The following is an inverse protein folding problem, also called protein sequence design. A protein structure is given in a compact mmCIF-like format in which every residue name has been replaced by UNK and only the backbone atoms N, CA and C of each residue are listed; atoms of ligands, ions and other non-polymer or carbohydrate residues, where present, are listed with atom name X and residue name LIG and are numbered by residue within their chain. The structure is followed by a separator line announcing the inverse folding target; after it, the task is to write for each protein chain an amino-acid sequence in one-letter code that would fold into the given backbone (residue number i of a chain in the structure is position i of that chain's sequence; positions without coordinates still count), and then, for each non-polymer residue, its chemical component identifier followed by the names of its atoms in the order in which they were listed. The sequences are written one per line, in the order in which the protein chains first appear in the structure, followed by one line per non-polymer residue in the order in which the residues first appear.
data_IF_637077470092
#
_entry.id   IF_637077470092
#
_cell.length_a   1.000
_cell.length_b   1.000
_cell.length_c   1.000
_cell.angle_alpha   90.00
_cell.angle_beta   90.00
_cell.angle_gamma   90.00
#
_symmetry.space_group_name_H-M   'P 1'
#
loop_
_entity.id
_entity.type
_entity.pdbx_description
1 polymer ?
#
# COMPACT_ATOMS: atom_id res chain seq x y z
N UNK A 1 -22.47 -11.85 -15.62
CA UNK A 1 -22.36 -10.37 -15.33
C UNK A 1 -21.29 -10.02 -14.73
N UNK A 2 -20.55 -9.00 -15.50
CA UNK A 2 -19.36 -8.64 -14.63
C UNK A 2 -18.75 -7.89 -13.95
N UNK A 3 -19.81 -6.97 -13.32
CA UNK A 3 -20.04 -5.73 -12.25
C UNK A 3 -20.04 -6.78 -11.13
N UNK A 4 -21.25 -7.74 -10.43
CA UNK A 4 -21.52 -8.33 -9.83
C UNK A 4 -20.23 -9.14 -9.34
N UNK A 5 -19.23 -9.89 -10.29
CA UNK A 5 -18.95 -10.80 -9.88
C UNK A 5 -17.11 -9.72 -9.58
N UNK A 6 -17.27 -8.88 -10.53
CA UNK A 6 -15.50 -7.70 -9.54
C UNK A 6 -16.33 -7.34 -8.37
N UNK A 7 -17.39 -6.77 -8.34
CA UNK A 7 -17.51 -6.46 -6.69
C UNK A 7 -17.31 -7.50 -5.52
N UNK A 8 -18.17 -8.55 -6.11
CA UNK A 8 -17.85 -9.60 -4.83
C UNK A 8 -16.12 -10.41 -4.70
N UNK A 9 -15.90 -10.64 -5.97
CA UNK A 9 -14.44 -10.52 -5.51
C UNK A 9 -13.21 -9.89 -4.78
N UNK A 10 -13.49 -8.72 -5.22
CA UNK A 10 -12.75 -7.28 -4.94
C UNK A 10 -13.26 -7.05 -3.64
N UNK A 11 -14.35 -7.49 -3.07
CA UNK A 11 -14.76 -7.28 -1.51
C UNK A 11 -14.28 -8.69 -0.72
N UNK A 12 -14.41 -9.37 -1.13
CA UNK A 12 -13.45 -10.70 -0.68
C UNK A 12 -12.16 -10.39 -0.64
N UNK A 13 -11.40 -9.92 -1.43
CA UNK A 13 -10.04 -9.57 -1.39
C UNK A 13 -9.96 -8.31 -0.56
N UNK A 14 -10.75 -7.62 -0.21
CA UNK A 14 -10.34 -6.30 0.53
C UNK A 14 -11.08 -6.31 2.05
N UNK A 15 -11.93 -7.84 2.21
CA UNK A 15 -11.75 -8.49 3.26
C UNK A 15 -11.10 -9.44 3.96
N UNK A 16 -10.04 -10.39 3.28
CA UNK A 16 -8.95 -10.89 3.63
C UNK A 16 -8.00 -10.60 3.47
N UNK A 17 -7.41 -9.45 2.89
CA UNK A 17 -6.53 -8.50 2.55
C UNK A 17 -5.66 -8.29 3.91
N UNK A 18 -4.86 -8.92 5.00
CA UNK A 18 -4.36 -8.10 6.37
C UNK A 18 -2.83 -7.98 5.75
N UNK A 19 -2.21 -6.76 6.13
CA UNK A 19 -0.89 -6.79 6.24
C UNK A 19 -0.15 -5.34 5.17
N UNK A 20 -1.58 -4.83 4.59
CA UNK A 20 -0.89 -3.97 3.53
C UNK A 20 -0.95 -4.60 2.39
N UNK A 21 -0.60 -3.49 1.22
CA UNK A 21 -0.96 -3.83 -0.52
C UNK A 21 -0.31 -4.51 -0.84
N UNK A 22 1.05 -5.08 -0.48
CA UNK A 22 1.66 -6.35 -0.96
C UNK A 22 0.99 -7.83 -0.79
N UNK A 23 0.31 -7.46 0.01
CA UNK A 23 -0.50 -9.19 0.53
C UNK A 23 -1.37 -9.42 -0.43
N UNK A 24 -2.11 -8.30 -0.54
CA UNK A 24 -3.36 -8.33 -1.51
C UNK A 24 -2.64 -8.77 -2.93
N UNK A 25 -1.37 -8.59 -3.09
CA UNK A 25 -1.08 -8.58 -4.81
C UNK A 25 -1.45 -10.22 -5.22
N UNK A 26 -1.13 -11.21 -4.13
CA UNK A 26 -1.04 -12.81 -4.63
C UNK A 26 -2.91 -12.97 -4.62
N UNK A 27 -3.49 -12.43 -3.60
CA UNK A 27 -5.29 -12.86 -3.72
C UNK A 27 -5.16 -12.27 -5.18
N UNK A 28 -5.39 -10.96 -5.49
CA UNK A 28 -5.88 -9.98 -6.33
C UNK A 28 -5.17 -11.49 -7.87
N UNK A 29 -3.47 -11.66 -8.15
CA UNK A 29 -3.33 -12.13 -8.93
C UNK A 29 -4.19 -13.90 -9.15
N UNK A 30 -4.75 -14.39 -7.84
CA UNK A 30 -5.02 -15.78 -8.22
C UNK A 30 -6.62 -15.38 -8.85
N UNK A 31 -7.42 -14.32 -8.15
CA UNK A 31 -8.39 -13.93 -8.72
C UNK A 31 -8.63 -13.74 -10.04
N UNK A 32 -7.58 -13.23 -10.54
CA UNK A 32 -7.94 -12.20 -11.56
C UNK A 32 -7.75 -13.52 -13.19
N UNK A 33 -6.31 -14.47 -12.35
CA UNK A 33 -5.96 -15.58 -13.40
C UNK A 33 -6.89 -16.69 -13.53
N UNK A 34 -7.49 -17.25 -12.37
CA UNK A 34 -8.74 -17.79 -12.31
C UNK A 34 -9.60 -17.85 -13.11
N UNK A 35 -9.92 -16.54 -13.00
CA UNK A 35 -11.05 -16.14 -14.13
C UNK A 35 -10.98 -15.61 -14.80
N UNK A 36 -9.99 -16.06 -15.77
CA UNK A 36 -8.97 -15.81 -16.99
C UNK A 36 -9.19 -14.03 -17.30
N UNK A 37 -9.49 -12.73 -16.60
CA UNK A 37 -9.62 -11.35 -16.67
C UNK A 37 -8.59 -11.19 -17.13
N UNK A 38 -7.46 -11.81 -16.96
CA UNK A 38 -5.94 -10.77 -17.40
C UNK A 38 -5.22 -12.18 -17.32
N UNK A 39 -4.18 -11.92 -18.56
CA UNK A 39 -2.82 -13.02 -18.25
C UNK A 39 -1.96 -12.56 -17.83
N UNK A 40 -0.61 -13.51 -17.00
CA UNK A 40 0.31 -12.85 -16.36
C UNK A 40 0.93 -11.18 -16.67
N UNK A 41 1.07 -11.38 -18.50
CA UNK A 41 2.23 -10.33 -18.61
C UNK A 41 1.05 -8.78 -18.34
N UNK A 42 0.04 -9.00 -18.73
CA UNK A 42 -1.13 -7.77 -18.25
C UNK A 42 -1.27 -7.56 -17.02
N UNK A 43 -1.24 -8.76 -15.99
CA UNK A 43 -1.33 -8.22 -14.31
C UNK A 43 -0.08 -7.37 -14.14
N UNK A 44 1.38 -8.19 -14.06
CA UNK A 44 2.43 -7.56 -14.08
C UNK A 44 2.53 -6.18 -14.65
N UNK A 45 2.00 -5.79 -15.92
CA UNK A 45 2.03 -4.55 -16.13
C UNK A 45 0.52 -3.24 -15.34
N UNK A 46 -0.32 -4.24 -15.00
CA UNK A 46 -1.21 -3.40 -13.97
C UNK A 46 -0.34 -3.01 -12.31
N UNK A 47 0.48 -4.25 -11.45
CA UNK A 47 1.31 -3.48 -10.87
C UNK A 47 2.33 -2.47 -10.89
N UNK A 48 2.96 -2.57 -11.90
CA UNK A 48 3.65 -1.49 -12.04
C UNK A 48 2.73 -0.19 -12.22
N UNK A 49 1.87 0.07 -13.28
CA UNK A 49 0.78 1.21 -13.15
C UNK A 49 0.33 1.38 -12.06
N UNK A 50 -0.07 0.34 -11.12
CA UNK A 50 -0.50 0.98 -10.06
C UNK A 50 0.45 1.39 -8.81
N UNK A 51 1.75 1.11 -9.08
CA UNK A 51 2.56 1.71 -8.16
C UNK A 51 2.94 3.31 -8.33
N UNK A 52 2.88 3.13 -9.91
CA UNK A 52 3.72 4.07 -10.34
C UNK A 52 2.14 5.60 -9.70
N UNK A 53 1.17 5.08 -9.67
CA UNK A 53 0.30 5.98 -9.57
C UNK A 53 -0.11 6.23 -7.56
N UNK A 54 -0.04 7.61 -7.67
CA UNK A 54 -0.27 8.19 -6.67
C UNK A 54 -1.72 7.67 -5.61
N UNK A 55 -1.49 6.89 -4.49
CA UNK A 55 -2.74 6.23 -3.81
C UNK A 55 -2.14 4.73 -3.47
N UNK A 56 -3.15 4.20 -2.94
CA UNK A 56 -3.29 3.05 -1.71
C UNK A 56 -3.02 1.85 -3.27
N UNK A 57 -2.28 1.10 -3.27
CA UNK A 57 -1.49 -0.49 -4.12
C UNK A 57 -2.88 -0.46 -4.41
N UNK A 58 -3.98 -1.27 -3.44
CA UNK A 58 -5.18 -1.94 -3.64
C UNK A 58 -5.93 -1.58 -4.54
N UNK A 59 -6.50 -0.13 -3.94
CA UNK A 59 -7.80 0.51 -4.64
C UNK A 59 -6.75 0.75 -6.18
N UNK A 60 -6.00 1.27 -6.65
CA UNK A 60 -5.59 1.52 -8.30
C UNK A 60 -5.64 0.27 -8.77
N UNK A 61 -5.09 -0.42 -8.15
CA UNK A 61 -5.05 -1.97 -8.83
C UNK A 61 -6.78 -2.63 -8.86
N UNK A 62 -7.45 -2.72 -8.12
CA UNK A 62 -8.75 -2.58 -7.96
C UNK A 62 -9.67 -2.11 -9.23
N UNK A 63 -9.32 -0.62 -9.45
CA UNK A 63 -9.62 0.52 -10.36
C UNK A 63 -8.97 -0.09 -11.71
N UNK A 64 -7.78 0.23 -11.76
CA UNK A 64 -7.49 -0.77 -13.45
C UNK A 64 -8.00 -1.64 -13.26
N UNK A 65 -8.08 -3.12 -13.08
CA UNK A 65 -8.67 -4.44 -13.33
C UNK A 65 -10.03 -4.20 -13.52
N UNK A 66 -10.95 -3.27 -12.71
CA UNK A 66 -12.44 -2.81 -12.95
C UNK A 66 -12.58 -2.44 -13.94
N UNK A 67 -11.40 -1.36 -14.52
CA UNK A 67 -11.83 -0.51 -16.02
C UNK A 67 -11.64 -1.23 -17.12
N UNK A 68 -10.62 -2.29 -16.88
CA UNK A 68 -10.43 -3.15 -18.15
C UNK A 68 -11.32 -4.09 -18.42
N UNK A 69 -11.86 -4.39 -17.59
CA UNK A 69 -13.09 -5.63 -17.62
C UNK A 69 -14.55 -4.89 -17.80
N UNK A 70 -14.85 -3.89 -17.42
CA UNK A 70 -16.23 -3.55 -17.14
C UNK A 70 -16.50 -1.66 -17.77
N UNK A 71 -15.18 -1.10 -18.06
CA UNK A 71 -14.85 0.29 -18.15
C UNK A 71 -15.32 0.52 -17.29
N UNK A 72 -15.66 2.27 -16.89
CA UNK A 72 -16.05 3.16 -15.83
C UNK A 72 -17.18 2.51 -14.73
N UNK A 73 -17.72 1.73 -15.25
CA UNK A 73 -18.71 0.80 -13.98
C UNK A 73 -18.18 -0.14 -13.34
N UNK A 74 -17.16 -0.98 -13.91
CA UNK A 74 -16.35 -1.73 -13.36
C UNK A 74 -15.55 -1.36 -12.32
N UNK A 75 -14.92 -0.05 -13.03
CA UNK A 75 -14.46 0.30 -12.11
C UNK A 75 -14.58 0.65 -10.77
N UNK A 76 -15.65 1.41 -10.98
CA UNK A 76 -16.64 1.55 -9.85
C UNK A 76 -16.83 0.52 -8.48
N UNK A 77 -17.29 -0.64 -9.01
CA UNK A 77 -17.58 -1.87 -8.56
C UNK A 77 -16.56 -2.49 -8.04
N UNK A 78 -15.59 -2.50 -8.81
CA UNK A 78 -14.50 -3.14 -8.06
C UNK A 78 -13.52 -2.26 -7.17
N UNK A 79 -13.70 -1.02 -7.43
CA UNK A 79 -13.11 -0.02 -6.00
C UNK A 79 -14.00 0.29 -5.02
N UNK A 80 -15.01 0.01 -5.00
CA UNK A 80 -16.17 -0.44 -3.92
C UNK A 80 -16.36 -0.88 -3.08
N UNK A 81 -16.10 -2.07 -3.65
CA UNK A 81 -15.97 -3.60 -3.22
C UNK A 81 -14.70 -4.11 -2.37
N UNK A 82 -13.79 -3.62 -2.65
CA UNK A 82 -12.02 -3.35 -2.05
C UNK A 82 -12.24 -2.07 -0.70
N UNK A 83 -13.27 -1.41 -0.79
CA UNK A 83 -12.64 -0.34 -0.16
C UNK A 83 -13.99 -0.37 1.28
N UNK A 84 -14.86 -0.91 0.72
CA UNK A 84 -16.66 -1.33 1.41
C UNK A 84 -16.32 -2.41 2.90
N UNK A 85 -15.15 -3.41 2.63
CA UNK A 85 -15.11 -3.97 4.31
C UNK A 85 -14.04 -3.12 5.39
N UNK A 86 -12.82 -2.58 4.47
CA UNK A 86 -12.10 -1.48 5.53
C UNK A 86 -13.04 -0.72 5.99
N UNK A 87 -14.12 0.47 5.23
CA UNK A 87 -14.91 1.13 6.16
C UNK A 87 -15.54 0.70 6.73
N UNK A 88 -16.38 -0.26 6.36
CA UNK A 88 -17.40 -1.07 7.95
C UNK A 88 -16.23 -1.43 9.46
N UNK A 89 -15.28 -2.04 8.59
CA UNK A 89 -14.50 -2.35 10.06
C UNK A 89 -13.87 -1.10 10.71
N UNK A 90 -13.48 -0.10 10.39
CA UNK A 90 -12.99 1.24 10.79
C UNK A 90 -14.16 1.86 11.32
N UNK A 91 -15.63 1.71 11.06
CA UNK A 91 -16.16 2.73 11.83
C UNK A 91 -16.65 1.49 13.04
N UNK A 92 -16.81 0.10 12.89
CA UNK A 92 -17.12 -0.51 13.82
C UNK A 92 -15.98 0.08 15.02
N UNK A 93 -14.60 0.02 14.64
CA UNK A 93 -13.94 0.20 15.98
C UNK A 93 -13.60 1.55 15.95
N UNK A 94 -14.04 2.30 15.16
CA UNK A 94 -14.37 3.42 15.94
C UNK A 94 -15.27 4.06 17.06
N UNK A 95 -16.29 3.18 17.07
CA UNK A 95 -17.68 3.09 17.62
C UNK A 95 -17.03 2.66 18.88
N UNK A 96 -16.52 1.51 19.05
CA UNK A 96 -16.16 0.56 20.37
C UNK A 96 -14.97 1.89 20.68
N UNK A 97 -13.79 2.17 19.83
CA UNK A 97 -12.93 2.91 20.44
C UNK A 97 -12.83 4.29 21.28
N UNK A 98 -14.53 4.60 20.77
CA UNK A 98 -14.07 6.04 21.46
C UNK A 98 -14.71 5.91 23.25
N UNK A 99 -15.38 4.69 23.54
CA UNK A 99 -15.90 4.19 24.70
C UNK A 99 -14.29 3.89 25.68
N UNK A 100 -13.67 2.97 25.03
CA UNK A 100 -12.27 2.46 25.64
C UNK A 100 -11.67 3.11 25.91
N UNK A 101 -10.80 4.67 24.86
CA UNK A 101 -10.12 5.66 25.09
C UNK A 101 -10.49 6.24 26.37
N UNK A 102 -11.78 5.84 27.05
CA UNK A 102 -11.96 6.79 28.40
C UNK A 102 -11.08 5.69 29.86
N UNK A 103 -10.88 4.47 29.11
CA UNK A 103 -10.20 4.04 30.30
C UNK A 103 -8.36 4.18 30.33
N UNK A 104 -7.61 4.79 31.23
CA UNK A 104 -6.45 4.98 31.10
C UNK A 104 -5.71 4.42 30.69
N UNK A 105 -5.66 2.60 31.18
CA UNK A 105 -4.86 1.48 30.59
C UNK A 105 -4.82 1.42 28.81
N UNK A 106 -5.82 1.72 28.22
CA UNK A 106 -5.99 2.01 26.92
C UNK A 106 -5.05 3.16 26.47
N UNK A 107 -5.58 4.33 26.73
CA UNK A 107 -4.25 5.52 26.74
C UNK A 107 -3.12 5.21 26.64
N UNK A 108 -2.72 4.48 28.26
CA UNK A 108 -0.91 4.32 28.33
C UNK A 108 -0.43 3.03 26.90
N UNK A 109 -1.19 1.85 26.59
CA UNK A 109 -0.83 0.72 25.23
C UNK A 109 -0.98 2.14 24.08
N UNK A 110 -1.61 2.47 24.17
CA UNK A 110 -1.55 3.67 22.80
C UNK A 110 -0.72 4.49 22.76
N UNK A 111 -0.21 5.41 23.41
CA UNK A 111 0.99 6.34 24.21
C UNK A 111 2.22 5.34 24.17
N UNK A 112 2.61 3.44 24.12
CA UNK A 112 3.71 2.98 24.52
C UNK A 112 3.84 2.82 22.57
N UNK A 113 2.46 2.19 21.66
CA UNK A 113 2.56 2.13 20.13
C UNK A 113 3.43 3.28 19.25
N UNK A 114 2.82 4.54 19.71
CA UNK A 114 3.42 5.55 18.33
C UNK A 114 5.12 5.35 18.79
N UNK A 115 5.64 5.56 19.70
CA UNK A 115 7.31 6.04 19.64
C UNK A 115 7.62 4.50 19.22
N UNK A 116 6.90 3.47 19.23
CA UNK A 116 7.10 2.20 18.30
C UNK A 116 6.89 2.40 16.92
N UNK A 117 5.99 2.99 16.39
CA UNK A 117 5.70 3.10 15.09
C UNK A 117 6.77 3.85 14.48
N UNK A 118 6.83 5.39 15.36
CA UNK A 118 8.08 6.08 14.56
C UNK A 118 9.61 5.51 14.50
N UNK A 119 9.54 4.70 15.85
CA UNK A 119 11.15 3.52 15.25
C UNK A 119 10.92 3.32 14.39
N UNK A 120 10.07 2.19 14.11
CA UNK A 120 9.97 1.33 12.63
C UNK A 120 10.06 2.35 11.43
N UNK A 121 9.13 3.21 10.83
CA UNK A 121 9.74 4.17 10.13
C UNK A 121 11.04 4.87 10.27
N UNK A 122 11.39 5.36 11.23
CA UNK A 122 12.99 6.06 11.26
C UNK A 122 13.50 4.67 11.17
N UNK A 123 13.39 3.59 11.37
CA UNK A 123 14.56 2.39 11.30
C UNK A 123 14.39 1.86 9.83
N UNK A 124 13.55 1.89 9.32
CA UNK A 124 13.14 1.37 7.79
C UNK A 124 13.69 2.69 7.24
N UNK A 125 13.76 3.93 7.06
CA UNK A 125 14.34 5.11 6.74
C UNK A 125 15.87 5.18 6.31
N UNK A 126 16.36 4.72 8.00
CA UNK A 126 17.88 4.71 8.09
C UNK A 126 18.57 3.67 7.24
N UNK A 127 17.63 2.58 7.07
CA UNK A 127 18.42 1.16 6.19
C UNK A 127 18.29 1.47 4.87
N UNK A 128 17.34 2.10 4.42
CA UNK A 128 17.17 2.42 3.16
C UNK A 128 18.27 3.22 3.01
N UNK A 129 18.41 4.21 3.44
CA UNK A 129 19.67 5.17 3.32
C UNK A 129 21.31 4.21 3.72
N UNK A 130 21.25 4.07 4.08
CA UNK A 130 22.75 2.95 4.40
C UNK A 130 22.71 2.09 2.72
N UNK A 131 21.70 1.46 2.56
CA UNK A 131 21.65 0.21 1.53
C UNK A 131 21.65 1.47 0.19
N UNK A 132 20.92 2.27 -0.15
CA UNK A 132 20.56 3.14 -1.30
C UNK A 132 22.48 4.02 -1.03
N UNK A 133 22.87 4.64 -0.30
CA UNK A 133 23.38 5.95 -0.17
C UNK A 133 25.12 5.23 -0.17
N UNK A 134 25.19 4.30 1.45
CA UNK A 134 26.63 3.48 1.42
C UNK A 134 26.86 2.11 0.63
N UNK A 135 25.89 1.69 -0.26
CA UNK A 135 26.22 0.46 -0.90
C UNK A 135 25.74 -0.69 -0.06
N UNK A 136 25.16 -0.55 1.15
CA UNK A 136 25.46 -1.72 2.62
C UNK A 136 24.09 -2.69 2.03
N UNK A 137 24.91 -3.62 1.14
CA UNK A 137 24.05 -4.76 0.51
C UNK A 137 24.65 -5.78 1.30
N UNK A 138 23.42 -6.27 2.55
CA UNK A 138 24.09 -7.39 3.19
C UNK A 138 25.03 -8.69 2.27
N UNK A 139 25.37 -8.72 1.45
CA UNK A 139 25.37 -9.39 0.34
C UNK A 139 27.24 -9.19 0.15
N UNK A 140 27.46 -7.67 0.08
CA UNK A 140 28.61 -7.36 -0.44
C UNK A 140 29.41 -6.37 0.66
N UNK A 141 30.91 -7.30 1.28
CA UNK A 141 32.10 -7.34 1.92
C UNK A 141 32.67 -5.84 1.24
N UNK A 142 31.92 -4.33 1.61
CA UNK A 142 32.66 -3.72 1.16
C UNK A 142 31.51 -2.14 1.35
N UNK A 143 31.85 -1.14 1.85
CA UNK A 143 31.67 0.15 1.75
C UNK A 143 31.81 0.81 0.43
N UNK A 144 31.16 0.45 -0.39
CA UNK A 144 31.08 1.56 -2.00
C UNK A 144 29.92 2.83 -1.74
N UNK A 145 30.73 3.88 -1.55
CA UNK A 145 29.43 5.09 -1.36
C UNK A 145 29.32 5.34 -3.10
N UNK A 146 28.14 5.30 -3.35
CA UNK A 146 27.75 5.79 -4.48
C UNK A 146 27.38 6.96 -4.88
N UNK A 147 28.33 7.90 -5.60
CA UNK A 147 28.32 8.94 -5.00
C UNK A 147 27.21 10.00 -6.44
N UNK A 148 26.45 9.35 -7.33
CA UNK A 148 25.57 9.01 -7.72
C UNK A 148 24.25 9.01 -7.29
N UNK A 149 23.81 8.25 -6.08
CA UNK A 149 22.98 8.24 -5.46
C UNK A 149 22.92 9.25 -4.40
N UNK A 150 23.89 9.16 -4.23
CA UNK A 150 24.36 10.56 -3.08
C UNK A 150 23.85 12.03 -3.75
N UNK A 151 23.73 12.26 -4.66
CA UNK A 151 24.20 13.20 -5.82
C UNK A 151 22.40 13.46 -5.78
N UNK A 152 22.05 12.49 -6.58
CA UNK A 152 20.43 12.37 -6.72
C UNK A 152 19.72 12.83 -5.24
N UNK A 153 20.14 12.24 -4.32
CA UNK A 153 19.35 12.56 -2.83
C UNK A 153 19.35 13.92 -2.54
N UNK A 154 20.26 14.50 -2.35
CA UNK A 154 20.54 15.88 -2.14
C UNK A 154 19.85 16.83 -3.16
N UNK A 155 19.44 16.27 -4.72
CA UNK A 155 19.11 17.53 -5.33
C UNK A 155 17.58 17.03 -4.97
N UNK A 156 16.87 15.78 -4.67
CA UNK A 156 15.77 15.51 -4.28
C UNK A 156 15.34 16.29 -3.16
N UNK A 157 16.02 16.45 -2.20
CA UNK A 157 16.16 17.19 -0.73
C UNK A 157 16.40 18.29 -1.01
N UNK A 158 16.82 19.44 -1.82
CA UNK A 158 16.73 20.55 -2.52
C UNK A 158 15.47 20.69 -3.17
N UNK A 159 14.82 19.82 -4.18
CA UNK A 159 13.48 20.66 -4.92
C UNK A 159 12.99 20.41 -3.76
N UNK A 160 12.79 19.30 -2.91
CA UNK A 160 11.15 18.94 -1.97
C UNK A 160 11.25 19.79 -0.85
N UNK A 161 12.47 20.92 -0.63
CA UNK A 161 12.65 22.20 0.03
C UNK A 161 11.39 23.66 -0.27
N UNK A 162 10.42 23.23 0.46
CA UNK A 162 9.47 24.33 0.33
C UNK A 162 9.98 26.22 0.27
N UNK A 163 10.61 26.50 -1.29
CA UNK A 163 10.50 27.98 -1.14
C UNK A 163 9.86 28.98 -0.41
N UNK A 164 10.27 28.96 1.02
CA UNK A 164 9.35 30.00 1.76
C UNK A 164 9.88 31.66 1.64
N UNK A 165 9.08 32.29 1.05
CA UNK A 165 9.19 33.81 0.55
C UNK A 165 9.37 34.35 2.03
#
# INVERSE_FOLDING_TARGET
MIYVELFWNFLMIGALSFGGGYGMISLVRETVLGHGWLTEGEFLSFIAVSESTPGPLAINMATFIGASQGGFWGALCATLGVVLPSFVIILLVASVLQNLMKYAGVNAVLGGVRPCVVAMILATAVNMALSTLAGFAADKAGIAPDLRSIVVFLSLIHISEPTRP
#
